data_IF_470627147747
#
_entry.id   IF_470627147747
#
_cell.length_a   1.000
_cell.length_b   1.000
_cell.length_c   1.000
_cell.angle_alpha   90.00
_cell.angle_beta   90.00
_cell.angle_gamma   90.00
#
_symmetry.space_group_name_H-M   'P 1'
#
loop_
_entity.id
_entity.type
_entity.pdbx_description
1 polymer ?
#
# COMPACT_ATOMS: atom_id res chain seq x y z
N UNK A 1 -17.38 2.90 2.58
CA UNK A 1 -16.69 2.75 1.80
C UNK A 1 -15.28 2.27 1.39
N UNK A 2 -14.28 2.53 1.30
CA UNK A 2 -13.00 2.28 0.97
C UNK A 2 -12.65 0.48 1.92
N UNK A 3 -13.03 0.01 2.43
CA UNK A 3 -12.92 -0.97 2.89
C UNK A 3 -13.91 -2.30 2.26
N UNK A 4 -15.35 -1.95 1.45
CA UNK A 4 -16.05 -2.55 1.14
C UNK A 4 -15.02 -2.59 -0.49
N UNK A 5 -14.51 -1.29 -1.00
CA UNK A 5 -13.57 -1.14 -2.21
C UNK A 5 -12.39 -2.67 -2.30
N UNK A 6 -12.13 -2.68 -0.98
CA UNK A 6 -10.63 -3.52 -0.93
C UNK A 6 -10.99 -4.93 -0.34
N UNK A 7 -12.48 -5.42 -0.18
CA UNK A 7 -12.80 -6.51 -0.03
C UNK A 7 -13.22 -7.19 -1.38
N UNK A 8 -13.50 -6.10 -2.01
CA UNK A 8 -14.80 -6.43 -3.77
C UNK A 8 -13.13 -6.76 -4.76
N UNK A 9 -12.55 -6.13 -4.73
CA UNK A 9 -11.09 -6.11 -5.31
C UNK A 9 -10.74 -7.12 -5.41
N UNK A 10 -9.82 -7.49 -3.67
CA UNK A 10 -9.15 -8.49 -3.29
C UNK A 10 -10.37 -9.62 -3.90
N UNK A 11 -11.15 -9.77 -3.44
CA UNK A 11 -12.29 -11.22 -4.15
C UNK A 11 -12.06 -11.28 -6.02
N UNK A 12 -12.15 -10.01 -6.57
CA UNK A 12 -11.82 -10.48 -7.77
C UNK A 12 -10.95 -10.63 -8.22
N UNK A 13 -9.14 -10.39 -7.50
CA UNK A 13 -8.24 -10.96 -7.89
C UNK A 13 -8.29 -12.28 -7.37
N UNK A 14 -8.47 -12.92 -6.41
CA UNK A 14 -8.48 -14.30 -6.07
C UNK A 14 -9.30 -15.07 -7.12
N UNK A 15 -10.38 -14.53 -7.42
CA UNK A 15 -11.04 -15.21 -8.73
C UNK A 15 -10.22 -15.18 -9.80
N UNK A 16 -9.79 -13.89 -10.10
CA UNK A 16 -9.09 -14.03 -11.51
C UNK A 16 -7.94 -15.13 -11.21
N UNK A 17 -6.94 -15.61 -10.00
CA UNK A 17 -6.11 -16.46 -9.49
C UNK A 17 -6.76 -17.85 -9.47
N UNK A 18 -8.34 -18.27 -9.07
CA UNK A 18 -8.59 -19.21 -9.46
C UNK A 18 -9.34 -19.75 -10.72
N UNK A 19 -9.83 -18.59 -11.44
CA UNK A 19 -10.08 -18.83 -13.06
C UNK A 19 -8.79 -19.66 -13.88
N UNK A 20 -7.61 -18.72 -13.65
CA UNK A 20 -6.79 -18.86 -14.06
C UNK A 20 -5.90 -20.23 -13.57
N UNK A 21 -6.23 -21.09 -12.31
CA UNK A 21 -5.74 -22.11 -11.89
C UNK A 21 -6.41 -23.10 -12.27
N UNK A 22 -7.52 -22.90 -13.20
CA UNK A 22 -8.12 -23.88 -13.54
C UNK A 22 -8.00 -24.69 -14.86
N UNK A 23 -6.97 -24.04 -15.68
CA UNK A 23 -6.01 -24.77 -16.62
C UNK A 23 -5.70 -26.33 -16.73
N UNK A 24 -5.62 -26.88 -15.66
CA UNK A 24 -4.76 -28.46 -15.49
C UNK A 24 -6.59 -29.21 -15.70
N UNK A 25 -7.18 -28.29 -14.86
CA UNK A 25 -9.05 -29.45 -15.14
C UNK A 25 -9.56 -29.37 -16.08
N UNK A 26 -9.37 -27.96 -17.39
CA UNK A 26 -10.36 -27.99 -18.05
C UNK A 26 -9.05 -27.42 -19.35
N UNK A 27 -9.18 -27.41 -20.53
CA UNK A 27 -8.89 -26.67 -21.93
C UNK A 27 -9.90 -26.61 -22.98
N UNK A 28 -10.14 -25.62 -23.62
CA UNK A 28 -11.28 -25.90 -24.45
C UNK A 28 -10.41 -24.94 -26.05
N UNK A 29 -9.80 -26.43 -26.47
CA UNK A 29 -9.15 -25.54 -27.65
C UNK A 29 -9.65 -24.53 -28.49
N UNK A 30 -10.65 -24.50 -28.75
CA UNK A 30 -11.42 -23.79 -29.71
C UNK A 30 -11.99 -22.58 -29.56
N UNK A 31 -12.26 -22.33 -28.24
CA UNK A 31 -12.68 -21.32 -27.47
C UNK A 31 -12.17 -19.83 -27.68
N UNK A 32 -10.76 -19.75 -27.76
CA UNK A 32 -10.24 -18.69 -28.05
C UNK A 32 -10.32 -18.17 -29.04
N UNK A 33 -10.21 -19.08 -30.26
CA UNK A 33 -10.61 -18.60 -31.91
C UNK A 33 -12.20 -18.67 -32.01
N UNK A 34 -13.13 -18.72 -31.48
CA UNK A 34 -14.63 -18.36 -30.94
C UNK A 34 -14.76 -16.92 -31.29
N UNK A 35 -16.04 -17.04 -31.73
CA UNK A 35 -16.99 -15.27 -32.00
C UNK A 35 -16.95 -14.54 -29.91
N UNK A 36 -17.42 -15.85 -28.93
CA UNK A 36 -17.19 -15.20 -28.00
C UNK A 36 -15.85 -15.09 -27.25
N UNK A 37 -14.88 -16.35 -27.63
CA UNK A 37 -13.51 -15.75 -27.24
C UNK A 37 -12.71 -13.85 -27.73
N UNK A 38 -13.12 -14.23 -29.13
CA UNK A 38 -12.81 -12.96 -29.53
C UNK A 38 -13.55 -11.48 -28.91
N UNK A 39 -14.71 -12.05 -28.65
CA UNK A 39 -15.06 -10.34 -27.62
C UNK A 39 -14.66 -10.49 -26.41
N UNK A 40 -14.34 -11.78 -25.53
CA UNK A 40 -14.04 -11.63 -24.23
C UNK A 40 -12.20 -11.10 -24.52
N UNK A 41 -11.42 -11.38 -25.74
CA UNK A 41 -9.95 -11.18 -25.57
C UNK A 41 -10.58 -9.32 -26.15
N UNK A 42 -11.10 -9.11 -27.21
CA UNK A 42 -11.35 -7.51 -27.44
C UNK A 42 -11.40 -6.63 -26.06
N UNK A 43 -12.52 -7.09 -25.66
CA UNK A 43 -13.13 -6.11 -24.12
C UNK A 43 -12.20 -6.22 -23.08
N UNK A 44 -11.60 -7.34 -22.99
CA UNK A 44 -10.59 -7.27 -21.37
C UNK A 44 -9.23 -6.94 -22.23
N UNK A 45 -8.85 -6.68 -23.81
CA UNK A 45 -7.54 -5.73 -23.92
C UNK A 45 -8.11 -4.52 -24.06
N UNK A 46 -9.16 -4.03 -24.08
CA UNK A 46 -9.72 -2.27 -24.26
C UNK A 46 -9.83 -2.53 -22.99
N UNK A 47 -10.36 -3.24 -21.79
CA UNK A 47 -10.19 -2.64 -20.26
C UNK A 47 -8.98 -2.50 -19.78
N UNK A 48 -7.93 -3.45 -20.22
CA UNK A 48 -6.10 -2.82 -19.44
C UNK A 48 -5.33 -2.06 -20.46
N UNK A 49 -6.25 -1.30 -21.30
CA UNK A 49 -5.90 0.07 -21.79
C UNK A 49 -6.30 0.95 -21.39
N UNK A 50 -7.33 1.21 -19.89
CA UNK A 50 -7.79 2.02 -19.48
C UNK A 50 -6.39 2.38 -18.16
N UNK A 51 -5.78 1.16 -17.75
CA UNK A 51 -5.12 1.67 -16.82
C UNK A 51 -3.53 2.39 -17.27
N UNK A 52 -3.34 2.20 -18.43
CA UNK A 52 -2.19 2.68 -19.62
C UNK A 52 -2.63 4.75 -19.53
N UNK A 53 -4.08 4.59 -20.16
CA UNK A 53 -4.63 6.13 -19.97
C UNK A 53 -4.43 6.71 -18.98
N UNK A 54 -4.17 5.93 -17.39
CA UNK A 54 -4.59 6.90 -16.80
C UNK A 54 -3.01 7.39 -16.06
N UNK A 55 -2.20 6.37 -16.47
CA UNK A 55 -0.62 6.76 -16.87
C UNK A 55 -0.35 8.23 -17.61
N UNK A 56 -1.02 8.18 -18.86
CA UNK A 56 -1.02 9.51 -19.32
C UNK A 56 -1.48 10.31 -18.97
N UNK A 57 -2.72 10.32 -18.48
CA UNK A 57 -3.43 11.08 -17.75
C UNK A 57 -2.80 12.29 -16.46
N UNK A 58 -2.35 10.86 -15.68
CA UNK A 58 -1.20 11.45 -14.77
C UNK A 58 0.06 12.20 -15.15
N UNK A 59 0.92 11.60 -16.21
CA UNK A 59 2.36 12.07 -16.33
C UNK A 59 2.18 13.74 -17.56
N UNK A 60 0.85 13.70 -18.35
CA UNK A 60 0.64 15.02 -19.01
C UNK A 60 -0.44 15.97 -18.56
N UNK A 61 0.13 16.97 -18.28
CA UNK A 61 -0.96 18.02 -17.36
C UNK A 61 -1.57 18.36 -18.45
N UNK A 62 -1.57 19.01 -20.01
CA UNK A 62 -2.38 19.33 -20.14
C UNK A 62 -3.83 18.20 -20.39
N UNK A 63 -3.41 17.22 -20.51
CA UNK A 63 -4.30 16.10 -20.64
C UNK A 63 -5.16 16.17 -19.67
N UNK A 64 -4.33 16.15 -18.41
CA UNK A 64 -4.63 16.12 -17.08
C UNK A 64 -6.00 16.97 -16.96
N UNK A 65 -5.29 18.43 -16.52
CA UNK A 65 -6.26 19.12 -16.69
C UNK A 65 -7.75 19.09 -17.40
N UNK A 66 -7.85 18.84 -18.60
CA UNK A 66 -9.19 18.22 -19.31
C UNK A 66 -10.02 17.64 -18.93
N UNK A 67 -9.39 16.44 -18.47
CA UNK A 67 -9.65 15.11 -17.42
C UNK A 67 -10.43 15.54 -16.80
N UNK A 68 -9.24 16.14 -16.21
CA UNK A 68 -10.01 16.36 -14.40
C UNK A 68 -11.57 17.28 -14.31
N UNK A 69 -11.99 18.04 -15.82
CA UNK A 69 -12.81 18.80 -15.98
C UNK A 69 -13.98 18.12 -15.49
N UNK A 70 -14.02 16.69 -16.21
CA UNK A 70 -15.06 15.92 -16.45
C UNK A 70 -14.85 14.79 -14.83
N UNK A 71 -14.19 14.39 -14.54
CA UNK A 71 -13.77 13.11 -13.58
C UNK A 71 -12.80 13.27 -12.74
N UNK A 72 -13.06 12.96 -11.18
CA UNK A 72 -11.76 13.35 -10.58
C UNK A 72 -10.67 12.31 -10.38
N UNK A 73 -9.55 13.03 -9.84
CA UNK A 73 -7.99 11.97 -9.85
C UNK A 73 -8.58 10.30 -9.22
N UNK A 74 -9.23 10.27 -8.11
CA UNK A 74 -10.33 9.69 -7.46
C UNK A 74 -10.72 8.47 -8.00
N UNK A 75 -11.37 8.94 -9.52
CA UNK A 75 -12.61 8.23 -9.85
C UNK A 75 -11.60 7.65 -11.12
N UNK A 76 -10.61 8.39 -11.53
CA UNK A 76 -9.95 7.91 -12.57
C UNK A 76 -8.87 6.62 -12.08
N UNK A 77 -8.71 6.84 -10.45
CA UNK A 77 -7.45 5.85 -9.94
C UNK A 77 -8.55 4.44 -9.57
N UNK A 78 -9.93 4.79 -9.57
CA UNK A 78 -11.39 4.03 -9.09
C UNK A 78 -10.61 2.77 -10.66
N UNK A 79 -10.94 3.38 -12.02
CA UNK A 79 -11.19 2.64 -13.19
C UNK A 79 -9.96 2.53 -13.48
N UNK A 80 -8.74 2.89 -13.13
CA UNK A 80 -7.28 2.15 -13.24
C UNK A 80 -7.54 0.96 -12.29
N UNK A 81 -7.94 0.76 -11.02
CA UNK A 81 -8.01 -0.62 -10.44
C UNK A 81 -8.87 -1.78 -10.93
N UNK A 82 -10.26 -1.19 -11.25
CA UNK A 82 -11.37 -2.12 -11.67
C UNK A 82 -10.82 -2.59 -12.79
N UNK A 83 -10.82 -1.77 -14.18
CA UNK A 83 -10.20 -2.07 -15.21
C UNK A 83 -9.27 -3.18 -15.67
N UNK A 84 -8.24 -2.84 -14.68
CA UNK A 84 -6.90 -3.61 -14.31
C UNK A 84 -7.07 -4.84 -13.65
N UNK A 85 -8.06 -5.31 -13.11
CA UNK A 85 -8.24 -6.41 -12.52
C UNK A 85 -9.86 -6.91 -13.74
N UNK A 86 -10.63 -6.72 -13.92
CA UNK A 86 -11.85 -7.09 -14.98
C UNK A 86 -11.16 -7.67 -16.17
N UNK A 87 -10.51 -6.59 -16.76
CA UNK A 87 -9.78 -6.97 -17.84
C UNK A 87 -9.05 -8.40 -18.29
N UNK A 88 -8.34 -8.63 -17.19
CA UNK A 88 -7.40 -9.64 -17.27
C UNK A 88 -8.10 -10.73 -17.03
N UNK A 89 -9.31 -10.77 -16.31
CA UNK A 89 -10.29 -11.76 -16.16
C UNK A 89 -10.98 -12.33 -16.92
N UNK A 90 -11.00 -11.07 -18.17
CA UNK A 90 -11.91 -11.86 -19.36
C UNK A 90 -10.69 -12.10 -20.46
N UNK A 91 -9.39 -11.64 -20.22
CA UNK A 91 -7.86 -12.44 -21.44
C UNK A 91 -8.26 -13.57 -20.78
N UNK A 92 -8.05 -13.93 -19.25
CA UNK A 92 -8.08 -15.23 -18.87
C UNK A 92 -8.90 -16.22 -18.99
N UNK A 93 -10.35 -15.89 -19.46
CA UNK A 93 -11.36 -16.77 -20.00
C UNK A 93 -11.25 -16.83 -21.17
N UNK A 94 -10.83 -16.10 -22.08
CA UNK A 94 -10.17 -15.66 -23.77
C UNK A 94 -9.43 -16.78 -23.78
N UNK A 95 -8.26 -16.96 -23.22
CA UNK A 95 -7.82 -18.00 -23.04
C UNK A 95 -8.12 -19.33 -23.56
N UNK A 96 -9.17 -19.86 -23.21
CA UNK A 96 -10.11 -21.33 -22.95
C UNK A 96 -9.03 -21.95 -22.30
N UNK A 97 -7.95 -21.63 -21.42
CA UNK A 97 -7.10 -22.06 -21.05
C UNK A 97 -5.83 -22.82 -21.70
N UNK A 98 -5.51 -22.65 -23.05
CA UNK A 98 -4.85 -23.06 -23.69
C UNK A 98 -3.38 -22.15 -23.73
N UNK A 99 -2.53 -23.55 -23.13
CA UNK A 99 -0.96 -22.04 -22.99
C UNK A 99 -0.32 -22.88 -24.12
N UNK A 100 -0.43 -22.87 -25.34
CA UNK A 100 0.65 -24.13 -26.07
C UNK A 100 1.91 -22.85 -26.57
N UNK A 101 1.12 -21.28 -26.94
CA UNK A 101 2.03 -20.32 -26.89
C UNK A 101 3.48 -19.96 -26.47
N UNK A 102 4.48 -19.86 -26.54
CA UNK A 102 5.01 -18.97 -25.76
C UNK A 102 5.19 -17.36 -25.64
N UNK A 103 3.91 -16.68 -26.37
CA UNK A 103 3.80 -15.66 -26.82
C UNK A 103 2.36 -15.52 -25.59
N UNK A 104 1.62 -16.35 -25.77
CA UNK A 104 0.30 -17.09 -24.83
C UNK A 104 0.69 -16.81 -23.26
N UNK A 105 1.81 -17.34 -22.95
CA UNK A 105 2.35 -17.76 -21.85
C UNK A 105 2.74 -17.16 -21.31
N UNK A 106 3.84 -16.46 -21.75
CA UNK A 106 4.66 -14.68 -21.45
C UNK A 106 3.38 -13.62 -20.86
N UNK A 107 2.26 -13.33 -22.03
CA UNK A 107 1.22 -12.35 -21.84
C UNK A 107 0.45 -12.77 -20.35
N UNK A 108 -0.25 -14.03 -20.44
CA UNK A 108 -0.60 -14.38 -19.24
C UNK A 108 0.09 -14.41 -17.88
N UNK A 109 1.34 -14.47 -17.59
CA UNK A 109 2.28 -14.55 -16.64
C UNK A 109 2.36 -13.05 -16.50
N UNK A 110 2.51 -12.11 -17.42
CA UNK A 110 3.17 -10.72 -17.00
C UNK A 110 1.58 -10.13 -16.74
N UNK A 111 0.66 -10.36 -17.10
CA UNK A 111 -0.61 -10.08 -16.55
C UNK A 111 -0.92 -10.49 -15.02
N UNK A 112 -0.99 -11.53 -15.11
CA UNK A 112 -0.99 -12.13 -13.72
C UNK A 112 -0.01 -11.19 -12.85
N UNK A 113 1.20 -11.29 -12.88
CA UNK A 113 2.63 -10.40 -12.49
C UNK A 113 2.22 -9.22 -12.10
N UNK A 114 1.43 -8.26 -13.26
CA UNK A 114 1.36 -6.90 -13.26
C UNK A 114 0.38 -6.66 -12.42
N UNK A 115 -1.21 -7.49 -12.20
CA UNK A 115 -2.13 -6.97 -11.14
C UNK A 115 -1.87 -7.72 -9.99
N UNK A 116 -1.30 -8.83 -9.77
CA UNK A 116 -0.13 -8.87 -8.45
C UNK A 116 0.39 -7.90 -7.72
N UNK A 117 1.33 -7.35 -8.44
CA UNK A 117 1.99 -6.11 -7.92
C UNK A 117 1.51 -4.63 -7.88
N UNK A 118 0.21 -4.69 -8.74
CA UNK A 118 -0.78 -3.55 -8.57
C UNK A 118 -1.90 -3.81 -7.63
N UNK A 119 -1.88 -5.15 -7.16
CA UNK A 119 -2.71 -5.23 -5.46
C UNK A 119 -1.90 -4.93 -4.46
N UNK A 120 -1.13 -5.26 -4.62
CA UNK A 120 -0.13 -5.55 -3.13
C UNK A 120 0.54 -4.00 -3.11
N UNK A 121 1.12 -3.02 -4.04
CA UNK A 121 1.42 -1.64 -4.20
C UNK A 121 0.51 -0.88 -3.89
N UNK A 122 -0.97 -1.06 -4.13
CA UNK A 122 -2.39 -0.40 -4.01
C UNK A 122 -2.61 -0.65 -2.07
N UNK A 123 -2.56 -1.79 -1.70
CA UNK A 123 -3.57 -1.79 -0.30
C UNK A 123 -2.35 -2.38 1.17
N UNK A 124 -1.34 -3.14 0.44
CA UNK A 124 -0.08 -3.29 1.59
C UNK A 124 0.48 -1.91 1.93
N UNK A 125 1.32 -0.92 1.05
CA UNK A 125 1.45 -0.24 0.93
C UNK A 125 0.98 1.02 1.35
N UNK A 126 -0.50 1.33 0.80
CA UNK A 126 -1.50 2.02 1.39
C UNK A 126 -1.33 2.08 3.30
N UNK A 127 -1.50 0.64 3.62
CA UNK A 127 -1.79 0.27 5.17
C UNK A 127 -0.12 0.81 5.66
N UNK A 128 0.85 0.58 5.25
CA UNK A 128 1.72 1.58 6.23
C UNK A 128 2.10 2.53 6.21
N UNK A 129 1.42 3.38 4.98
CA UNK A 129 1.40 5.24 4.89
C UNK A 129 0.65 5.51 5.88
N UNK A 130 -0.52 4.75 6.27
CA UNK A 130 -1.25 5.29 7.47
C UNK A 130 -1.09 5.05 8.21
N UNK A 131 -0.26 3.82 8.88
CA UNK A 131 0.68 3.56 9.93
C UNK A 131 1.27 4.22 10.27
N UNK A 132 2.11 4.57 9.45
CA UNK A 132 3.64 5.97 9.88
C UNK A 132 3.00 6.75 10.12
N UNK A 133 2.09 7.50 9.53
CA UNK A 133 1.32 8.71 9.53
C UNK A 133 0.47 9.01 11.01
N UNK A 134 0.13 7.72 11.30
CA UNK A 134 -0.72 7.58 12.39
C UNK A 134 0.35 7.95 13.79
N UNK A 135 1.83 7.24 13.56
CA UNK A 135 2.60 6.94 14.45
C UNK A 135 3.44 8.46 14.43
N UNK A 136 3.57 9.38 13.56
CA UNK A 136 4.09 10.63 13.57
C UNK A 136 2.94 11.40 13.74
N UNK A 137 2.00 11.24 13.66
CA UNK A 137 0.74 12.15 14.97
C UNK A 137 0.59 11.62 16.38
N UNK A 138 1.04 10.94 16.50
CA UNK A 138 0.76 10.49 17.88
C UNK A 138 2.43 11.03 18.82
N UNK A 139 3.83 11.26 17.75
CA UNK A 139 4.83 11.23 18.30
C UNK A 139 4.90 12.76 18.54
N UNK A 140 4.00 13.49 17.64
CA UNK A 140 3.78 15.29 17.77
C UNK A 140 2.91 15.49 18.95
N UNK A 141 1.81 14.80 19.12
CA UNK A 141 0.77 14.99 20.50
C UNK A 141 2.13 14.66 21.65
N UNK A 142 3.07 13.40 21.46
CA UNK A 142 4.07 13.08 22.66
C UNK A 142 4.99 13.87 23.00
N UNK A 143 5.27 14.65 22.35
CA UNK A 143 6.50 16.01 21.94
C UNK A 143 5.67 16.80 22.55
N UNK A 144 4.60 17.17 22.27
CA UNK A 144 3.39 18.17 22.86
C UNK A 144 3.34 18.13 24.00
N UNK A 145 2.97 16.68 25.12
CA UNK A 145 2.62 16.97 26.16
C UNK A 145 4.14 16.92 27.38
N UNK A 146 5.50 16.83 26.47
CA UNK A 146 6.60 16.67 26.96
C UNK A 146 6.93 17.99 27.39
N UNK A 147 7.11 18.86 26.20
CA UNK A 147 7.22 20.10 26.45
C UNK A 147 5.99 21.14 27.25
N UNK A 148 4.86 20.31 27.46
CA UNK A 148 4.39 21.36 28.79
C UNK A 148 4.40 21.29 29.78
N UNK A 149 4.95 19.72 29.99
CA UNK A 149 5.22 19.71 31.81
C UNK A 149 6.56 19.81 31.79
N UNK A 150 7.52 19.50 30.36
CA UNK A 150 8.76 20.53 30.73
C UNK A 150 8.59 22.39 31.25
N UNK A 151 7.94 22.69 30.48
CA UNK A 151 7.29 24.21 30.90
C UNK A 151 6.68 24.51 32.20
N UNK A 152 5.68 23.45 32.18
CA UNK A 152 5.32 24.06 34.36
C UNK A 152 6.25 23.72 35.38
N UNK A 153 7.46 22.19 34.67
CA UNK A 153 8.25 22.63 35.87
C UNK A 153 9.23 23.55 35.68
N UNK A 154 9.75 24.26 34.98
CA UNK A 154 10.41 25.43 34.80
C UNK A 154 9.72 27.06 35.11
N UNK A 155 8.37 26.94 35.15
CA UNK A 155 7.62 27.75 36.52
C UNK A 155 7.96 27.22 37.62
N UNK A 156 7.82 26.26 37.76
CA UNK A 156 8.28 26.09 39.35
C UNK A 156 9.98 25.60 40.09
N UNK A 157 10.57 26.75 40.15
CA UNK A 157 12.02 26.48 40.23
C UNK A 157 12.56 25.66 41.91
N UNK A 158 11.40 25.69 42.58
CA UNK A 158 12.11 25.34 43.48
C UNK A 158 11.92 23.50 43.63
N UNK A 159 10.66 23.11 42.41
CA UNK A 159 11.02 21.40 42.39
C UNK A 159 12.06 20.95 41.46
N UNK A 160 12.62 22.15 40.31
CA UNK A 160 13.89 21.49 39.55
C UNK A 160 15.06 21.23 40.32
N UNK A 161 15.22 21.81 41.54
CA UNK A 161 16.31 21.74 42.83
C UNK A 161 15.67 20.42 42.72
N UNK A 162 14.76 19.96 43.25
CA UNK A 162 14.52 17.99 43.67
C UNK A 162 15.33 17.54 42.11
N UNK A 163 15.07 17.57 41.44
CA UNK A 163 15.07 16.88 40.12
C UNK A 163 17.11 16.96 39.80
N UNK A 164 17.63 18.30 40.28
CA UNK A 164 18.82 18.34 40.37
C UNK A 164 19.79 17.38 41.01
N UNK A 165 18.83 17.02 42.52
CA UNK A 165 19.57 16.49 43.97
C UNK A 165 19.49 14.89 43.27
N UNK A 166 18.44 14.63 42.32
CA UNK A 166 18.70 13.18 42.15
C UNK A 166 19.07 13.01 40.69
N UNK A 167 20.15 14.08 40.10
CA UNK A 167 21.06 13.41 38.90
C UNK A 167 21.93 12.73 39.33
N UNK A 168 22.83 12.45 40.33
CA UNK A 168 24.11 11.57 40.49
C UNK A 168 23.67 10.20 40.31
N UNK A 169 24.75 9.67 39.23
CA UNK A 169 24.77 8.16 39.42
C UNK A 169 24.84 7.36 40.45
N UNK A 170 25.56 8.01 41.86
CA UNK A 170 25.18 6.98 42.87
C UNK A 170 23.77 7.32 43.29
N UNK A 171 23.69 8.82 43.40
CA UNK A 171 22.30 8.47 44.05
C UNK A 171 21.19 7.60 43.34
N UNK A 172 20.86 7.24 42.34
CA UNK A 172 20.18 6.25 41.46
C UNK A 172 20.57 4.69 41.72
N UNK A 173 21.87 4.76 42.21
CA UNK A 173 22.30 3.14 42.95
C UNK A 173 21.53 3.03 44.61
N UNK A 174 22.08 3.99 45.03
CA UNK A 174 21.24 4.02 46.03
C UNK A 174 19.88 3.46 46.14
N UNK A 175 19.08 4.48 45.76
CA UNK A 175 17.15 4.28 46.02
C UNK A 175 17.33 2.69 45.54
N UNK A 176 17.74 2.31 44.50
CA UNK A 176 17.16 1.08 44.30
C UNK A 176 17.66 -0.01 45.40
N UNK A 177 18.62 0.11 46.52
CA UNK A 177 19.00 -0.60 48.00
C UNK A 177 18.62 0.15 48.71
N UNK A 178 18.13 0.75 48.97
CA UNK A 178 17.78 1.51 50.42
C UNK A 178 16.52 1.95 51.14
N UNK A 179 15.25 1.24 49.38
CA UNK A 179 14.14 2.13 50.14
C UNK A 179 13.32 0.63 50.00
N UNK A 180 13.26 -0.12 51.52
CA UNK A 180 12.30 -0.88 51.59
C UNK A 180 10.87 -0.67 51.10
N UNK A 181 9.70 -1.40 51.16
CA UNK A 181 8.66 -0.64 51.04
C UNK A 181 7.38 -0.42 52.15
N UNK A 182 7.63 0.98 52.15
CA UNK A 182 7.39 1.59 53.07
C UNK A 182 5.56 2.50 52.63
N UNK A 183 4.70 1.48 52.87
CA UNK A 183 3.24 1.80 52.84
C UNK A 183 2.77 3.59 54.28
N UNK A 184 2.91 4.31 53.40
CA UNK A 184 2.06 5.65 54.04
C UNK A 184 1.60 6.71 53.23
N UNK A 185 0.74 7.27 53.36
CA UNK A 185 -0.77 7.33 52.75
C UNK A 185 -0.62 8.51 51.60
N UNK A 186 -1.62 8.48 50.60
CA UNK A 186 -1.64 9.53 49.72
C UNK A 186 -2.62 11.15 50.89
N UNK A 187 -1.35 12.22 50.42
CA UNK A 187 -2.04 13.53 50.76
C UNK A 187 -2.01 14.18 49.05
N UNK A 188 -3.34 14.02 48.98
CA UNK A 188 -3.45 14.58 47.59
C UNK A 188 -3.05 16.28 47.60
N UNK A 189 -1.83 16.68 46.93
CA UNK A 189 -2.10 18.04 46.03
C UNK A 189 -2.03 17.81 44.75
N UNK A 190 -2.88 18.23 43.26
CA UNK A 190 -3.03 17.83 42.14
C UNK A 190 -2.25 18.57 41.82
N UNK A 191 -1.33 18.73 40.66
CA UNK A 191 -0.31 19.12 40.01
C UNK A 191 1.05 19.74 40.31
N UNK A 192 1.54 18.17 40.25
CA UNK A 192 3.08 18.28 39.79
C UNK A 192 3.72 17.20 38.85
N UNK A 193 4.13 17.12 37.78
CA UNK A 193 4.53 16.10 36.71
C UNK A 193 5.27 15.89 37.28
N UNK A 194 5.58 14.51 37.65
CA UNK A 194 6.46 13.58 38.62
C UNK A 194 7.40 13.47 37.85
N UNK A 195 8.81 13.25 38.02
CA UNK A 195 10.47 13.46 37.11
C UNK A 195 9.62 11.61 36.78
N UNK A 196 9.49 10.95 37.38
CA UNK A 196 9.09 9.65 36.47
C UNK A 196 8.45 9.52 35.62
N UNK A 197 7.57 10.58 35.70
CA UNK A 197 6.35 10.54 34.41
C UNK A 197 6.75 11.24 33.15
N UNK A 198 7.75 12.20 33.49
CA UNK A 198 9.08 12.59 32.36
C UNK A 198 9.58 11.73 31.51
N UNK A 199 10.22 10.60 32.87
CA UNK A 199 11.31 9.32 32.02
C UNK A 199 9.98 8.95 31.27
N UNK A 200 9.24 8.56 31.76
CA UNK A 200 8.20 7.76 30.96
C UNK A 200 7.98 8.34 29.16
N UNK A 201 7.99 9.50 29.68
CA UNK A 201 7.11 10.28 28.24
C UNK A 201 8.25 10.31 27.28
N UNK A 202 9.49 10.13 27.85
CA UNK A 202 11.04 10.51 26.77
C UNK A 202 11.17 8.77 26.64
N UNK A 203 11.25 8.19 27.11
CA UNK A 203 11.22 6.74 26.58
C UNK A 203 10.14 6.31 25.85
N UNK A 204 8.55 6.72 26.02
CA UNK A 204 7.89 6.55 24.58
C UNK A 204 8.14 7.42 23.57
N UNK A 205 8.48 8.35 23.72
CA UNK A 205 8.41 9.56 22.99
C UNK A 205 9.97 8.61 21.67
N UNK A 206 11.19 7.63 22.47
CA UNK A 206 12.23 6.85 22.00
C UNK A 206 11.71 6.03 21.30
N UNK A 207 10.73 5.26 21.69
CA UNK A 207 9.84 3.93 21.18
C UNK A 207 9.23 4.09 19.80
N UNK A 208 8.43 5.54 19.84
CA UNK A 208 8.04 5.63 18.77
C UNK A 208 8.84 6.41 17.94
N UNK A 209 9.56 7.20 17.81
CA UNK A 209 10.97 7.43 16.91
C UNK A 209 11.47 6.15 16.51
N UNK A 210 11.99 5.35 17.19
CA UNK A 210 12.30 4.29 16.78
C UNK A 210 11.34 3.24 15.95
N UNK A 211 10.42 3.07 16.37
CA UNK A 211 9.51 2.40 15.11
C UNK A 211 8.89 3.29 14.22
N UNK A 212 9.28 5.01 14.28
CA UNK A 212 9.20 5.48 13.19
C UNK A 212 10.39 5.55 11.94
N UNK A 213 11.81 5.57 12.77
CA UNK A 213 13.13 5.80 11.87
C UNK A 213 13.25 4.43 11.35
N UNK A 214 12.92 2.80 11.55
CA UNK A 214 12.66 1.78 10.94
C UNK A 214 11.79 1.79 9.94
N UNK A 215 10.87 3.06 9.53
CA UNK A 215 10.05 2.62 8.35
C UNK A 215 10.52 3.65 7.41
N UNK A 216 11.40 4.55 7.89
CA UNK A 216 11.54 5.65 5.86
C UNK A 216 12.56 4.47 5.23
N UNK A 217 13.16 3.60 5.50
CA UNK A 217 13.35 2.62 4.60
C UNK A 217 12.22 2.15 3.42
N UNK A 218 11.16 2.01 4.02
CA UNK A 218 9.72 1.75 3.51
C UNK A 218 9.56 2.73 2.28
N UNK A 219 10.00 3.53 3.06
CA UNK A 219 9.38 5.12 1.18
C UNK A 219 10.19 5.03 0.37
N UNK A 220 11.37 4.71 0.35
CA UNK A 220 12.17 4.48 -0.98
C UNK A 220 12.11 2.94 -1.27
N UNK A 221 11.74 1.95 -0.65
CA UNK A 221 11.29 0.73 -1.11
C UNK A 221 9.75 1.37 -2.07
N UNK A 222 8.93 2.20 -1.51
CA UNK A 222 7.64 2.43 -2.26
C UNK A 222 8.20 2.86 -3.96
N UNK A 223 9.00 3.71 -3.62
CA UNK A 223 9.22 4.55 -4.65
C UNK A 223 10.38 3.16 -5.62
N UNK A 224 11.02 2.70 -5.61
CA UNK A 224 11.60 1.05 -6.28
C UNK A 224 9.78 -0.03 -7.06
N UNK A 225 9.56 0.19 -5.94
CA UNK A 225 8.31 -1.00 -6.03
C UNK A 225 7.47 -0.10 -7.75
N UNK A 226 7.30 1.02 -7.30
CA UNK A 226 6.32 1.72 -7.71
C UNK A 226 6.93 1.92 -9.72
N UNK A 227 8.26 1.82 -9.83
CA UNK A 227 9.26 2.07 -10.90
C UNK A 227 9.31 0.33 -11.16
N UNK A 228 9.26 -0.49 -10.42
CA UNK A 228 9.48 -2.05 -11.00
C UNK A 228 7.34 -2.53 -11.83
N UNK A 229 6.65 -1.77 -10.82
CA UNK A 229 5.14 -2.13 -11.60
C UNK A 229 4.78 -1.39 -12.99
N UNK A 230 5.93 -0.38 -13.10
CA UNK A 230 5.37 0.69 -14.39
C UNK A 230 6.42 -0.12 -15.19
N UNK A 231 7.74 -0.82 -14.73
CA UNK A 231 8.27 -1.50 -15.91
C UNK A 231 7.35 -2.66 -16.60
N UNK A 232 7.21 -3.32 -15.66
CA UNK A 232 6.40 -4.63 -16.34
C UNK A 232 5.09 -4.61 -17.13
N UNK A 233 4.81 -3.29 -16.19
CA UNK A 233 2.97 -2.93 -17.12
C UNK A 233 3.55 -2.29 -18.18
N UNK A 234 4.78 -1.61 -18.65
CA UNK A 234 5.30 -1.74 -20.08
C UNK A 234 5.66 -2.91 -21.06
N UNK A 235 6.46 -3.83 -20.40
CA UNK A 235 6.54 -5.10 -21.06
C UNK A 235 5.00 -5.71 -21.34
N UNK A 236 4.46 -5.47 -20.22
CA UNK A 236 2.80 -6.42 -20.50
C UNK A 236 2.17 -6.20 -22.28
N UNK A 237 2.39 -4.82 -21.96
CA UNK A 237 1.94 -3.82 -23.20
C UNK A 237 2.88 -4.18 -24.26
N UNK A 238 3.68 -4.06 -24.41
CA UNK A 238 4.58 -4.60 -25.57
C UNK A 238 4.36 -6.06 -25.85
N UNK A 239 3.80 -7.10 -25.14
CA UNK A 239 3.24 -8.29 -25.54
C UNK A 239 2.12 -8.13 -25.99
N UNK A 240 1.15 -7.88 -25.36
CA UNK A 240 -0.25 -6.90 -25.96
C UNK A 240 -0.29 -7.18 -27.44
N UNK A 241 0.31 -5.68 -27.54
CA UNK A 241 0.44 -5.27 -29.03
C UNK A 241 0.81 -6.51 -30.07
N UNK A 242 2.67 -7.16 -29.67
CA UNK A 242 2.77 -8.36 -30.50
C UNK A 242 1.68 -9.42 -30.50
N UNK A 243 0.91 -9.79 -29.63
CA UNK A 243 -0.31 -10.75 -29.47
C UNK A 243 -1.35 -10.13 -30.92
N UNK A 244 -1.93 -9.04 -30.16
CA UNK A 244 -2.87 -8.25 -31.25
C UNK A 244 -2.44 -8.30 -32.69
N UNK A 245 -1.15 -7.83 -33.06
CA UNK A 245 -0.49 -7.89 -34.41
C UNK A 245 -0.72 -9.21 -34.98
N UNK A 246 0.08 -10.35 -34.19
CA UNK A 246 0.11 -11.48 -34.63
C UNK A 246 -1.51 -11.90 -35.11
N UNK A 247 -2.35 -11.83 -34.34
CA UNK A 247 -4.00 -12.45 -34.76
C UNK A 247 -3.90 -11.79 -35.49
N UNK A 248 -4.26 -10.56 -36.29
CA UNK A 248 -3.92 -10.01 -37.31
C UNK A 248 -3.36 -10.65 -38.35
N UNK A 249 -1.97 -10.47 -38.41
CA UNK A 249 -1.22 -10.77 -39.12
C UNK A 249 -1.50 -12.43 -40.01
N UNK A 250 -2.11 -13.62 -39.22
CA UNK A 250 -2.08 -14.75 -39.10
C UNK A 250 -3.67 -14.70 -39.14
N UNK A 251 -4.88 -13.82 -39.50
CA UNK A 251 -6.08 -14.34 -39.91
C UNK A 251 -6.65 -14.08 -38.38
N UNK A 252 -7.94 -13.62 -38.57
CA UNK A 252 -8.73 -13.50 -37.35
C UNK A 252 -9.63 -15.07 -38.11
N UNK A 253 -9.30 -15.89 -36.63
CA UNK A 253 -9.64 -17.52 -37.17
C UNK A 253 -11.76 -17.14 -36.35
N UNK A 254 -11.99 -16.54 -36.38
CA UNK A 254 -13.61 -16.28 -36.14
C UNK A 254 -13.87 -15.87 -37.55
N UNK A 255 -13.62 -15.80 -38.42
CA UNK A 255 -14.57 -15.55 -40.01
C UNK A 255 -14.86 -17.02 -40.49
N UNK A 256 -14.14 -18.00 -39.76
CA UNK A 256 -13.96 -19.34 -40.62
C UNK A 256 -15.24 -20.08 -39.87
#
# INVERSE_FOLDING_TARGET
MKEREKIIVAGLVVLMLIAWLGFPFHVSPRFAGSLWGGVFGVAGALLMLVPLAYMVVKRMKRVKQFVTKYMSMRTLLAWHIYAGVVGPILVVIHSGHKYESPLGVALTAMTLLVVVSGFVGRYLMNQFSKEIREKNAQLDQLKEVYDRARNELAAHPQQALAIRSFSGFVSRLAVGLLLPEETSPRTSTASVSSPREMIRLAEAIADVEYAIATHEKFKTWFGKWLKFHIVISFVLYGLLALHVYFAIYFGLRWFE
#
